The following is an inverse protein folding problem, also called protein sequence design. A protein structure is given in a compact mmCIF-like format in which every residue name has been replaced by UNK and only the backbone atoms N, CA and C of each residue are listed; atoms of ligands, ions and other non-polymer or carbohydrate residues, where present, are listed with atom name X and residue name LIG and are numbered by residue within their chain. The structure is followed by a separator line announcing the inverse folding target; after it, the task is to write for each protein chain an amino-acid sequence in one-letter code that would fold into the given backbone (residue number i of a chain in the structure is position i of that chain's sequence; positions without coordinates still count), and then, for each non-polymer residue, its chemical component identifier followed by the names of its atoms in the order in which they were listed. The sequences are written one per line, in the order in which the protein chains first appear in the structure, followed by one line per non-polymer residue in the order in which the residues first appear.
data_IF_576887929121
#
_entry.id   IF_576887929121
#
_cell.length_a   1.000
_cell.length_b   1.000
_cell.length_c   1.000
_cell.angle_alpha   90.00
_cell.angle_beta   90.00
_cell.angle_gamma   90.00
#
_symmetry.space_group_name_H-M   'P 1'
#
loop_
_entity.id
_entity.type
_entity.pdbx_description
1 polymer ?
#
# COMPACT_ATOMS: atom_id res chain seq x y z
N UNK A 1 -37.24 -31.58 -10.00
CA UNK A 1 -35.97 -31.19 -8.73
C UNK A 1 -34.67 -31.50 -9.02
N UNK A 2 -33.75 -31.02 -9.81
CA UNK A 2 -32.35 -31.47 -9.88
C UNK A 2 -31.19 -31.00 -8.89
N UNK A 3 -31.20 -30.62 -7.74
CA UNK A 3 -30.46 -30.40 -6.40
C UNK A 3 -29.74 -31.00 -6.12
N UNK A 4 -28.53 -31.70 -6.56
CA UNK A 4 -27.50 -31.50 -5.54
C UNK A 4 -27.22 -32.65 -5.11
N UNK A 5 -26.05 -33.60 -5.17
CA UNK A 5 -25.50 -34.51 -4.39
C UNK A 5 -23.82 -33.83 -4.87
N UNK A 6 -22.94 -32.40 -4.41
CA UNK A 6 -21.49 -32.24 -4.72
C UNK A 6 -21.12 -33.66 -3.97
N UNK A 7 -20.08 -34.04 -4.16
CA UNK A 7 -19.44 -34.85 -3.82
C UNK A 7 -18.62 -34.53 -2.39
N UNK A 8 -18.10 -34.45 -1.66
CA UNK A 8 -17.20 -33.88 -0.45
C UNK A 8 -15.91 -33.49 -1.18
N UNK A 9 -15.24 -34.34 -1.80
CA UNK A 9 -14.16 -33.78 -2.92
C UNK A 9 -14.57 -32.92 -3.69
N UNK A 10 -15.46 -32.33 -4.12
CA UNK A 10 -15.62 -30.68 -4.85
C UNK A 10 -16.15 -29.67 -3.85
N UNK A 11 -16.17 -29.91 -2.78
CA UNK A 11 -16.84 -29.45 -1.75
C UNK A 11 -15.32 -28.47 -1.16
N UNK A 12 -14.23 -29.68 -1.05
CA UNK A 12 -13.23 -29.33 -0.42
C UNK A 12 -12.58 -28.74 -1.63
N UNK A 13 -12.26 -29.00 -2.68
CA UNK A 13 -11.60 -28.67 -3.90
C UNK A 13 -12.35 -26.59 -4.05
N UNK A 14 -13.48 -26.59 -3.86
CA UNK A 14 -13.89 -25.85 -4.08
C UNK A 14 -13.52 -24.85 -2.75
N UNK A 15 -13.51 -24.93 -1.55
CA UNK A 15 -12.66 -24.29 -0.26
C UNK A 15 -11.27 -24.21 -0.98
N UNK A 16 -10.62 -25.26 -1.50
CA UNK A 16 -9.21 -24.54 -1.83
C UNK A 16 -9.03 -24.06 -2.77
N UNK A 17 -9.45 -23.49 -3.54
CA UNK A 17 -9.78 -23.07 -5.06
C UNK A 17 -10.00 -21.25 -4.64
N UNK A 18 -9.06 -20.50 -4.51
CA UNK A 18 -9.83 -18.96 -4.42
C UNK A 18 -10.15 -18.54 -5.42
N UNK A 19 -11.29 -18.47 -6.30
CA UNK A 19 -11.62 -17.32 -7.05
C UNK A 19 -11.62 -16.06 -6.66
N UNK A 20 -11.52 -15.65 -7.55
CA UNK A 20 -11.43 -13.47 -7.25
C UNK A 20 -11.93 -13.03 -8.68
N UNK A 21 -13.31 -12.46 -8.22
CA UNK A 21 -13.68 -11.73 -9.02
C UNK A 21 -13.36 -10.50 -9.42
N UNK A 22 -13.46 -9.82 -10.28
CA UNK A 22 -12.64 -8.18 -10.46
C UNK A 22 -13.46 -7.24 -9.56
N UNK A 23 -14.46 -7.70 -8.92
CA UNK A 23 -14.79 -6.94 -7.54
C UNK A 23 -13.89 -7.03 -6.45
N UNK A 24 -13.73 -8.17 -5.99
CA UNK A 24 -12.47 -8.05 -5.41
C UNK A 24 -11.40 -7.45 -5.32
N UNK A 25 -10.95 -7.37 -6.62
CA UNK A 25 -9.61 -6.63 -6.90
C UNK A 25 -9.95 -5.15 -6.63
N UNK A 26 -10.87 -4.47 -7.21
CA UNK A 26 -10.92 -3.31 -7.70
C UNK A 26 -11.68 -2.28 -6.18
N UNK A 27 -11.92 -3.31 -4.99
CA UNK A 27 -12.56 -2.86 -3.71
C UNK A 27 -11.37 -2.10 -3.09
N UNK A 28 -10.00 -1.40 -3.33
CA UNK A 28 -9.59 -0.79 -2.94
C UNK A 28 -10.12 0.92 -3.02
N UNK A 29 -10.59 1.17 -4.05
CA UNK A 29 -11.46 2.71 -5.03
C UNK A 29 -12.31 2.65 -3.64
N UNK A 30 -13.26 1.69 -3.36
CA UNK A 30 -14.68 2.36 -2.62
C UNK A 30 -14.43 2.25 -1.44
N UNK A 31 -13.22 2.38 -0.77
CA UNK A 31 -13.07 2.46 0.64
C UNK A 31 -12.47 3.95 0.84
N UNK A 32 -12.92 5.36 1.82
CA UNK A 32 -13.11 6.26 1.88
C UNK A 32 -11.10 6.24 2.92
N UNK A 33 -10.87 5.28 3.89
CA UNK A 33 -9.95 5.66 4.73
C UNK A 33 -9.28 4.00 4.06
N UNK A 34 -8.21 4.74 3.62
CA UNK A 34 -6.90 3.83 2.79
C UNK A 34 -5.65 3.23 3.90
N UNK A 35 -5.39 1.87 3.72
CA UNK A 35 -4.73 1.36 4.59
C UNK A 35 -2.90 1.59 3.65
N UNK A 36 -2.17 1.96 4.66
CA UNK A 36 -0.62 1.54 3.80
C UNK A 36 -0.37 1.13 2.50
N UNK A 37 -0.74 -0.18 2.21
CA UNK A 37 -0.39 -1.10 1.08
C UNK A 37 -1.44 -0.48 0.41
N UNK A 38 -2.54 -0.20 0.53
CA UNK A 38 -3.81 0.53 -0.29
C UNK A 38 -3.28 1.52 -1.13
N UNK A 39 -2.52 2.62 -0.08
CA UNK A 39 -2.21 3.61 -1.00
C UNK A 39 -0.87 3.92 -1.37
N UNK A 40 0.26 3.00 -1.36
CA UNK A 40 1.33 2.70 -2.09
C UNK A 40 1.27 1.46 -3.12
N UNK A 41 0.23 0.60 -2.78
CA UNK A 41 -0.03 0.16 -4.60
C UNK A 41 -0.17 0.70 -5.80
N UNK A 42 -0.30 1.82 -5.59
CA UNK A 42 -0.58 2.68 -7.05
C UNK A 42 0.15 3.21 -7.03
N UNK A 43 1.42 3.25 -6.57
CA UNK A 43 2.72 4.07 -7.18
C UNK A 43 4.08 2.93 -7.68
N UNK A 44 4.43 3.51 -8.48
CA UNK A 44 5.35 2.16 -9.06
C UNK A 44 6.66 1.92 -8.01
N UNK A 45 6.97 0.77 -8.33
CA UNK A 45 7.84 0.32 -7.29
C UNK A 45 7.55 0.17 -5.84
N UNK A 46 6.14 0.34 -5.37
CA UNK A 46 5.54 0.11 -4.27
C UNK A 46 5.84 1.60 -3.37
N UNK A 47 5.99 2.12 -3.36
CA UNK A 47 6.32 3.37 -2.79
C UNK A 47 7.30 3.46 -2.39
N UNK A 48 8.37 2.82 -2.48
CA UNK A 48 9.86 2.84 -2.62
C UNK A 48 10.83 4.08 -2.46
N UNK A 49 11.16 4.51 -1.25
CA UNK A 49 12.11 6.08 -0.83
C UNK A 49 10.66 7.16 -0.77
N UNK A 50 9.50 6.62 -0.46
CA UNK A 50 8.61 7.52 0.31
C UNK A 50 8.42 7.78 2.09
N UNK A 51 8.26 8.73 1.89
CA UNK A 51 7.89 9.07 3.77
C UNK A 51 6.68 8.99 3.94
N UNK A 52 6.78 7.81 4.98
CA UNK A 52 5.17 7.61 5.36
C UNK A 52 5.42 7.68 7.26
N UNK A 53 4.07 8.53 7.69
CA UNK A 53 4.17 8.51 9.10
C UNK A 53 2.45 8.49 9.44
N UNK A 54 2.38 7.85 10.77
CA UNK A 54 0.99 8.24 11.39
C UNK A 54 0.60 9.39 11.71
N UNK A 55 -0.87 10.16 11.42
CA UNK A 55 -1.26 10.85 11.87
C UNK A 55 -0.85 11.35 13.20
N UNK A 56 -1.03 10.34 14.05
CA UNK A 56 -1.08 10.51 15.84
C UNK A 56 0.18 10.70 16.30
N UNK A 57 1.41 10.81 14.90
CA UNK A 57 2.73 10.69 15.71
C UNK A 57 2.93 12.38 15.41
N UNK A 58 3.91 12.91 16.15
CA UNK A 58 4.71 14.03 16.50
C UNK A 58 5.16 14.15 15.29
N UNK A 59 5.57 15.66 15.15
CA UNK A 59 5.67 16.34 14.21
C UNK A 59 7.57 16.06 13.14
N UNK A 60 7.53 15.97 12.25
CA UNK A 60 8.76 15.67 11.50
C UNK A 60 9.49 14.13 11.86
N UNK A 61 9.03 12.92 12.61
CA UNK A 61 8.53 11.74 12.75
C UNK A 61 8.11 10.93 12.30
N UNK A 62 8.75 10.51 11.26
CA UNK A 62 8.40 9.37 9.38
C UNK A 62 9.16 8.30 9.41
N UNK A 63 8.50 7.66 8.14
CA UNK A 63 10.03 6.11 8.21
C UNK A 63 10.15 6.73 6.51
N UNK A 64 11.30 6.42 6.21
CA UNK A 64 11.40 6.37 4.49
C UNK A 64 11.45 4.98 4.27
N UNK A 65 10.82 4.81 3.45
CA UNK A 65 10.35 2.73 3.31
C UNK A 65 11.47 2.40 2.05
N UNK A 66 12.05 1.57 2.46
CA UNK A 66 13.51 0.94 1.75
C UNK A 66 12.90 -0.57 1.16
N UNK A 67 12.06 -0.93 1.49
CA UNK A 67 11.68 -2.18 0.90
C UNK A 67 10.17 -2.52 0.68
N UNK A 68 9.42 -3.22 0.31
CA UNK A 68 7.77 -3.31 0.32
C UNK A 68 8.04 -4.70 -0.53
N UNK A 69 6.97 -5.77 0.43
CA UNK A 69 6.37 -7.04 -0.03
C UNK A 69 5.24 -6.87 -0.27
N UNK A 70 4.79 -6.60 -1.41
CA UNK A 70 3.22 -7.09 -1.98
C UNK A 70 2.83 -8.52 -1.36
N UNK A 71 1.95 -9.06 -0.75
CA UNK A 71 1.08 -10.51 -1.30
C UNK A 71 -0.03 -10.26 -2.03
N UNK A 72 -0.86 -9.17 -1.69
CA UNK A 72 -1.81 -8.95 -2.67
C UNK A 72 -1.84 -7.12 -2.36
N UNK A 73 -2.94 -6.79 -3.34
CA UNK A 73 -2.77 -5.09 -3.13
C UNK A 73 -3.74 -4.38 -1.97
N UNK A 74 -3.93 -5.33 -0.88
CA UNK A 74 -4.22 -4.98 0.44
C UNK A 74 -3.40 -5.03 1.31
N UNK A 75 -2.57 -6.06 0.89
CA UNK A 75 -1.45 -6.76 2.37
C UNK A 75 -0.21 -6.86 2.02
N UNK A 76 0.61 -6.50 2.77
CA UNK A 76 1.96 -6.45 2.70
C UNK A 76 2.91 -5.90 3.78
N UNK A 77 3.88 -6.17 3.50
CA UNK A 77 5.09 -6.15 4.57
C UNK A 77 5.97 -4.90 4.13
N UNK A 78 6.18 -4.07 4.85
CA UNK A 78 7.24 -3.03 4.28
C UNK A 78 8.27 -2.59 5.95
N UNK A 79 9.32 -2.12 5.10
CA UNK A 79 10.27 -2.05 5.55
C UNK A 79 11.43 -0.81 5.60
N UNK A 80 11.39 0.29 6.23
CA UNK A 80 12.08 1.35 6.40
C UNK A 80 12.59 1.81 7.85
N UNK A 81 13.49 3.33 7.10
CA UNK A 81 14.53 3.97 8.20
C UNK A 81 13.29 4.63 9.09
N UNK A 82 13.81 5.05 10.16
CA UNK A 82 12.85 5.64 11.06
C UNK A 82 13.84 6.95 11.37
N UNK A 83 12.89 8.20 11.07
CA UNK A 83 13.49 9.51 11.26
C UNK A 83 12.67 9.96 12.30
N UNK A 84 13.87 10.98 13.31
CA UNK A 84 12.72 11.58 13.44
C UNK A 84 13.68 13.42 14.06
N UNK A 85 13.17 14.25 13.36
CA UNK A 85 13.77 15.89 13.19
C UNK A 85 14.99 15.98 11.96
N UNK A 86 14.64 14.95 11.09
CA UNK A 86 15.54 15.19 9.96
C UNK A 86 16.95 13.71 10.48
N UNK A 87 17.16 13.03 12.03
CA UNK A 87 17.84 12.06 11.71
C UNK A 87 17.15 11.21 11.81
N UNK A 88 18.30 9.93 11.52
CA UNK A 88 17.86 8.33 11.21
C UNK A 88 17.98 7.36 13.25
N UNK A 89 16.80 7.62 13.18
CA UNK A 89 16.94 6.49 14.38
C UNK A 89 17.76 5.15 14.91
N UNK A 90 17.19 4.63 13.80
CA UNK A 90 18.04 3.16 13.38
C UNK A 90 19.01 3.04 12.47
N UNK A 91 20.53 2.69 12.04
CA UNK A 91 20.73 2.51 10.89
C UNK A 91 19.99 1.37 10.37
N UNK A 92 19.39 0.28 10.74
CA UNK A 92 19.03 -0.71 9.96
C UNK A 92 17.47 -0.44 9.32
N UNK A 93 17.30 -1.16 8.67
CA UNK A 93 15.46 -0.94 8.35
C UNK A 93 14.77 -1.48 9.19
N UNK A 94 13.68 -1.06 9.82
CA UNK A 94 12.64 -1.66 10.62
C UNK A 94 11.14 -2.14 9.99
N UNK A 95 10.89 -3.00 10.56
CA UNK A 95 9.40 -3.79 10.02
C UNK A 95 8.37 -2.43 10.55
N UNK A 96 7.78 -1.95 9.02
CA UNK A 96 6.39 -0.94 9.94
C UNK A 96 5.52 -2.01 10.30
N UNK A 97 5.14 -1.43 11.58
CA UNK A 97 3.81 -2.20 12.24
C UNK A 97 2.56 -1.78 12.24
N UNK A 98 1.49 -2.33 12.11
CA UNK A 98 -0.09 -1.85 11.90
C UNK A 98 -0.38 -1.66 10.16
N UNK A 99 0.47 -1.50 9.22
CA UNK A 99 0.71 -1.00 7.94
C UNK A 99 -0.74 -1.40 7.41
N UNK A 100 -1.62 -2.39 7.57
CA UNK A 100 -2.82 -2.44 7.37
C UNK A 100 -3.74 -1.26 8.54
N UNK A 101 -4.04 -0.82 9.02
CA UNK A 101 -4.94 -0.04 9.77
C UNK A 101 -4.98 1.17 8.90
N UNK A 102 -6.50 0.68 8.51
CA UNK A 102 -6.67 2.17 7.66
C UNK A 102 -7.22 3.93 8.59
N UNK A 103 -6.87 4.72 7.71
CA UNK A 103 -6.99 5.80 8.23
C UNK A 103 -6.08 6.40 8.75
N UNK A 104 -5.02 5.87 9.44
CA UNK A 104 -4.40 6.39 10.44
C UNK A 104 -2.84 6.72 9.45
N UNK A 105 -2.59 6.51 8.30
CA UNK A 105 -1.47 6.59 7.73
C UNK A 105 -1.29 8.19 6.98
N UNK A 106 -0.41 8.84 6.43
CA UNK A 106 -0.13 9.94 5.68
C UNK A 106 1.37 9.71 5.11
N UNK A 107 1.72 9.79 3.64
CA UNK A 107 2.71 9.78 3.04
C UNK A 107 2.89 11.22 1.87
N UNK A 108 4.29 11.05 1.77
CA UNK A 108 5.03 11.97 1.29
C UNK A 108 5.78 11.65 -0.13
N UNK A 109 5.77 11.79 -1.32
CA UNK A 109 6.95 11.40 -2.38
C UNK A 109 8.17 11.74 -2.15
N UNK A 110 8.17 12.48 -1.38
CA UNK A 110 9.94 12.99 -0.78
C UNK A 110 10.59 13.16 -2.28
N UNK A 111 10.15 13.47 -3.62
CA UNK A 111 11.03 13.90 -4.53
C UNK A 111 11.67 12.62 -5.14
N UNK A 112 10.99 11.42 -4.78
CA UNK A 112 11.94 10.03 -5.44
C UNK A 112 11.16 10.02 -7.10
N UNK A 113 12.68 10.14 -7.73
CA UNK A 113 12.47 9.24 -8.68
C UNK A 113 13.17 8.14 -9.14
N UNK A 114 12.91 7.43 -10.12
CA UNK A 114 13.62 6.16 -10.23
C UNK A 114 12.93 5.48 -11.51
N UNK A 115 13.61 4.16 -11.95
CA UNK A 115 13.21 2.95 -12.81
C UNK A 115 12.56 1.97 -11.97
N UNK A 116 10.92 1.37 -12.92
CA UNK A 116 10.49 0.59 -12.25
C UNK A 116 11.31 -1.24 -12.61
N UNK A 117 10.94 -1.67 -12.15
CA UNK A 117 11.28 -3.26 -12.25
C UNK A 117 10.96 -3.50 -13.91
N UNK A 118 10.48 -2.76 -15.00
CA UNK A 118 10.36 -3.31 -15.92
C UNK A 118 11.08 -2.17 -17.22
N UNK A 119 11.84 -1.30 -16.63
CA UNK A 119 12.54 -0.11 -17.02
C UNK A 119 11.85 1.38 -17.52
N UNK A 120 11.06 1.02 -16.97
CA UNK A 120 10.20 2.42 -17.04
C UNK A 120 10.29 3.61 -15.93
N UNK A 121 10.67 4.87 -16.45
CA UNK A 121 11.08 5.58 -15.63
C UNK A 121 10.16 6.29 -15.27
N UNK A 122 9.96 7.12 -13.78
CA UNK A 122 9.00 7.36 -13.13
C UNK A 122 9.89 8.99 -12.65
N UNK A 123 9.35 10.12 -12.97
CA UNK A 123 9.82 11.30 -12.43
C UNK A 123 9.50 11.95 -10.89
N UNK A 124 9.64 12.69 -10.32
CA UNK A 124 9.31 13.36 -9.12
C UNK A 124 8.03 14.31 -9.29
N UNK A 125 8.14 14.66 -10.51
CA UNK A 125 7.18 15.66 -11.21
C UNK A 125 5.85 15.25 -11.09
N UNK A 126 6.04 13.73 -11.63
CA UNK A 126 4.70 13.19 -12.52
C UNK A 126 3.65 12.41 -10.74
N UNK A 127 4.74 12.22 -10.11
CA UNK A 127 4.56 11.25 -8.66
C UNK A 127 3.64 12.41 -7.61
N UNK A 128 4.27 13.47 -7.60
CA UNK A 128 3.38 15.07 -6.60
C UNK A 128 2.06 15.13 -7.57
N UNK A 129 2.14 15.22 -8.99
CA UNK A 129 0.80 15.53 -10.03
C UNK A 129 -0.14 14.65 -9.36
N UNK A 130 0.28 13.40 -9.63
CA UNK A 130 -0.70 12.41 -9.23
C UNK A 130 -0.85 11.91 -7.76
N UNK A 131 -0.44 12.25 -6.82
CA UNK A 131 -0.36 12.60 -5.47
C UNK A 131 -1.56 13.53 -4.92
N UNK A 132 -1.88 14.98 -5.86
CA UNK A 132 -2.54 16.39 -5.78
C UNK A 132 -3.78 15.54 -6.21
N UNK A 133 -3.81 14.83 -7.53
CA UNK A 133 -5.01 14.19 -8.33
C UNK A 133 -5.61 13.48 -7.21
N UNK A 134 -5.14 12.74 -6.40
CA UNK A 134 -5.63 11.41 -5.66
C UNK A 134 -6.48 11.78 -4.45
N UNK A 135 -5.44 13.36 -3.86
CA UNK A 135 -6.11 13.95 -2.72
C UNK A 135 -7.49 14.43 -2.91
N UNK A 136 -7.52 15.39 -3.59
CA UNK A 136 -8.57 16.35 -4.17
C UNK A 136 -9.77 15.16 -3.75
N UNK A 137 -9.75 14.13 -4.72
CA UNK A 137 -10.41 13.34 -4.79
C UNK A 137 -11.25 12.50 -3.61
N UNK A 138 -10.37 11.88 -2.71
CA UNK A 138 -10.66 12.31 -1.04
C UNK A 138 -11.14 13.10 -0.20
N UNK A 139 -11.44 14.42 -0.89
CA UNK A 139 -12.04 15.61 -0.12
C UNK A 139 -13.32 16.10 -0.82
N UNK A 140 -13.48 15.32 -2.03
CA UNK A 140 -14.89 15.90 -2.62
C UNK A 140 -15.87 14.73 -2.74
N UNK A 141 -15.46 13.64 -1.70
CA UNK A 141 -16.56 12.84 -1.25
C UNK A 141 -17.01 13.11 0.50
#
# INVERSE_FOLDING_TARGET
MQGLLRTAAEEMLSKAIRTYTFNDLIVIGRHPYKSLPEMLAQYPNNGVGFKVWRKTWPENKYIIITEAHFKGLRNGKFFGIQYYNGRPLTPQPIKIRNCSKRGTWKYDTNNTSGVSANGVYFSAENLKEYSKLHQNREQKE
#
